data_IF_368179955205
#
_entry.id   IF_368179955205
#
_cell.length_a   1.000
_cell.length_b   1.000
_cell.length_c   1.000
_cell.angle_alpha   90.00
_cell.angle_beta   90.00
_cell.angle_gamma   90.00
#
_symmetry.space_group_name_H-M   'P 1'
#
loop_
_entity.id
_entity.type
_entity.pdbx_description
1 polymer ?
#
# COMPACT_ATOMS: atom_id res chain seq x y z
N UNK A 1 -3.44 -12.81 22.09
CA UNK A 1 -2.39 -12.20 21.55
C UNK A 1 -1.37 -11.68 22.85
N UNK A 2 -0.34 -12.92 23.58
CA UNK A 2 0.21 -12.58 24.54
C UNK A 2 1.59 -11.26 24.21
N UNK A 3 1.60 -10.88 23.36
CA UNK A 3 2.92 -10.46 22.89
C UNK A 3 2.68 -9.38 23.70
N UNK A 4 1.47 -8.59 23.54
CA UNK A 4 1.41 -6.97 23.69
C UNK A 4 2.02 -7.64 25.53
N UNK A 5 1.91 -8.05 26.03
CA UNK A 5 2.61 -8.52 27.52
C UNK A 5 3.57 -8.60 27.85
N UNK A 6 4.55 -8.45 26.48
CA UNK A 6 6.19 -8.97 26.39
C UNK A 6 6.77 -7.42 27.60
N UNK A 7 7.36 -7.66 28.42
CA UNK A 7 8.22 -6.79 28.61
C UNK A 7 9.31 -5.50 27.83
N UNK A 8 9.68 -6.64 26.89
CA UNK A 8 10.97 -6.47 25.93
C UNK A 8 10.64 -5.56 24.75
N UNK A 9 9.36 -6.21 24.66
CA UNK A 9 8.82 -5.65 23.17
C UNK A 9 8.59 -4.11 24.00
N UNK A 10 7.41 -4.05 24.81
CA UNK A 10 7.34 -2.48 24.93
C UNK A 10 8.61 -1.67 25.56
N UNK A 11 9.35 -2.03 26.05
CA UNK A 11 11.07 -1.47 26.45
C UNK A 11 12.08 -1.14 25.46
N UNK A 12 13.49 -2.19 26.12
CA UNK A 12 14.29 -2.38 25.27
C UNK A 12 14.25 -2.70 23.85
N UNK A 13 13.63 -3.16 22.95
CA UNK A 13 13.15 -3.37 21.89
C UNK A 13 12.33 -2.58 21.30
N UNK A 14 11.74 -1.58 21.66
CA UNK A 14 10.92 -0.86 21.19
C UNK A 14 11.99 0.74 21.06
N UNK A 15 12.56 1.13 21.79
CA UNK A 15 13.83 1.86 22.00
C UNK A 15 15.36 1.42 20.76
N UNK A 16 15.34 -0.41 20.71
CA UNK A 16 16.20 -0.51 19.91
C UNK A 16 16.33 -0.32 18.66
N UNK A 17 14.68 -0.62 18.26
CA UNK A 17 13.87 -0.17 16.70
C UNK A 17 14.15 1.18 16.47
N UNK A 18 14.01 2.06 17.51
CA UNK A 18 13.95 3.19 17.35
C UNK A 18 15.52 3.97 16.38
N UNK A 19 15.99 3.82 18.05
CA UNK A 19 18.12 3.93 17.63
C UNK A 19 18.03 3.48 16.67
N UNK A 20 17.95 2.18 16.22
CA UNK A 20 18.56 1.50 14.88
C UNK A 20 18.40 2.24 13.65
N UNK A 21 16.87 2.79 13.44
CA UNK A 21 16.38 3.65 12.44
C UNK A 21 17.38 4.40 12.59
N UNK A 22 17.42 5.35 13.61
CA UNK A 22 18.59 6.86 13.81
C UNK A 22 19.17 6.60 12.80
N UNK A 23 20.32 5.87 13.43
CA UNK A 23 21.67 5.00 12.99
C UNK A 23 21.38 4.51 10.92
N UNK A 24 20.28 3.91 11.03
CA UNK A 24 20.26 3.56 9.88
C UNK A 24 20.29 5.08 8.58
N UNK A 25 19.15 6.55 9.33
CA UNK A 25 18.78 7.54 8.37
C UNK A 25 20.28 8.18 8.02
N UNK A 26 21.26 8.08 9.64
CA UNK A 26 22.39 9.25 9.84
C UNK A 26 23.62 8.42 8.54
N UNK A 27 23.43 7.14 8.00
CA UNK A 27 24.53 6.54 7.54
C UNK A 27 23.89 6.96 5.69
N UNK A 28 21.92 6.60 5.69
CA UNK A 28 21.84 7.00 3.82
C UNK A 28 21.79 8.80 3.78
N UNK A 29 22.55 9.45 5.22
CA UNK A 29 22.39 10.80 4.73
C UNK A 29 24.04 10.83 4.50
N UNK A 30 25.03 10.02 4.94
CA UNK A 30 26.24 9.96 4.65
C UNK A 30 27.20 9.48 3.74
N UNK A 31 25.75 8.27 3.03
CA UNK A 31 26.53 7.78 1.92
C UNK A 31 25.29 7.71 0.94
N UNK A 32 25.35 8.37 -0.21
CA UNK A 32 24.08 7.75 -1.87
C UNK A 32 24.16 7.05 -2.48
N UNK A 33 24.47 5.86 -1.90
CA UNK A 33 24.49 4.51 -2.92
C UNK A 33 24.52 3.09 -1.35
N UNK A 34 23.93 2.46 -2.73
CA UNK A 34 23.36 0.57 -2.01
C UNK A 34 22.95 0.85 -0.68
N UNK A 35 22.40 -0.78 -0.87
CA UNK A 35 22.00 -1.00 0.41
C UNK A 35 22.72 -1.38 1.50
N UNK A 36 22.31 -0.92 3.16
CA UNK A 36 23.55 -1.26 4.35
C UNK A 36 23.85 -2.35 4.57
N UNK A 37 25.26 -2.18 4.00
CA UNK A 37 26.45 -3.36 4.22
C UNK A 37 26.33 -4.35 5.57
N UNK A 38 27.15 -5.10 5.52
CA UNK A 38 26.58 -6.21 6.94
C UNK A 38 27.09 -5.82 7.97
N UNK A 39 28.57 -5.17 7.71
CA UNK A 39 29.40 -4.63 8.71
C UNK A 39 28.77 -3.13 9.00
N UNK A 40 28.16 -2.29 8.46
CA UNK A 40 26.99 -1.24 8.80
C UNK A 40 25.93 -1.68 9.89
N UNK A 41 25.27 -2.62 9.15
CA UNK A 41 23.92 -3.27 10.01
C UNK A 41 24.95 -3.81 11.56
N UNK A 42 25.88 -4.44 11.87
CA UNK A 42 26.23 -4.72 13.48
C UNK A 42 26.67 -4.19 13.96
N UNK A 43 27.14 -2.87 13.12
CA UNK A 43 27.67 -1.81 13.81
C UNK A 43 26.12 -0.58 14.63
N UNK A 44 25.85 -0.20 13.11
CA UNK A 44 24.59 0.27 13.55
C UNK A 44 23.92 -0.29 14.85
N UNK A 45 23.76 -1.59 14.97
CA UNK A 45 22.87 -2.89 16.10
C UNK A 45 23.49 -2.33 17.63
N UNK A 46 24.73 -2.33 17.26
CA UNK A 46 25.48 -2.25 18.52
C UNK A 46 25.49 -0.76 19.00
N UNK A 47 25.45 0.19 18.78
CA UNK A 47 25.10 1.18 19.25
C UNK A 47 23.37 1.81 19.24
N UNK A 48 22.73 0.91 18.82
CA UNK A 48 21.21 0.77 19.25
C UNK A 48 21.01 0.23 19.94
N UNK A 49 21.86 -0.93 20.81
CA UNK A 49 21.63 -1.91 21.53
C UNK A 49 22.47 -1.42 22.66
N UNK A 50 23.07 -0.67 22.74
CA UNK A 50 24.01 0.45 23.94
C UNK A 50 22.44 1.45 24.40
N UNK A 51 21.90 2.33 23.56
CA UNK A 51 20.64 3.10 24.01
C UNK A 51 19.45 1.77 24.17
N UNK A 52 19.12 1.07 23.62
CA UNK A 52 18.25 0.33 23.89
C UNK A 52 17.89 -0.76 25.05
N UNK A 53 19.19 -1.26 25.36
CA UNK A 53 19.59 -2.05 26.93
C UNK A 53 20.00 -1.24 28.00
N UNK A 54 19.05 0.02 28.17
CA UNK A 54 18.96 0.29 29.46
C UNK A 54 18.40 0.26 30.54
N UNK A 55 18.69 0.37 31.92
CA UNK A 55 18.30 0.22 33.24
C UNK A 55 16.56 0.94 33.18
N UNK A 56 16.74 1.95 32.28
CA UNK A 56 15.37 2.97 32.51
C UNK A 56 14.37 2.36 31.11
N UNK A 57 15.02 1.76 30.37
CA UNK A 57 14.13 1.10 29.36
C UNK A 57 13.50 -0.51 29.70
N UNK A 58 13.91 -1.08 30.28
CA UNK A 58 13.97 -2.20 30.75
C UNK A 58 12.88 -2.37 31.95
N UNK A 59 12.68 -1.27 32.99
CA UNK A 59 11.73 -0.79 33.63
C UNK A 59 10.48 -0.19 33.23
N UNK A 60 10.61 0.92 32.20
CA UNK A 60 9.46 1.23 31.73
C UNK A 60 8.86 0.03 30.72
N UNK A 61 9.25 -0.84 30.18
CA UNK A 61 8.37 -2.14 29.78
C UNK A 61 8.21 -3.01 30.14
N UNK A 62 8.44 -3.53 31.57
CA UNK A 62 7.87 -4.20 32.94
C UNK A 62 6.61 -3.26 33.41
N UNK A 63 6.93 -1.68 33.63
CA UNK A 63 5.37 -0.65 34.06
C UNK A 63 4.46 -0.56 33.25
N UNK A 64 4.66 -0.97 32.06
CA UNK A 64 3.64 -1.07 30.57
C UNK A 64 2.94 -1.90 30.83
N UNK A 65 3.71 -3.05 30.95
CA UNK A 65 3.17 -4.25 30.80
C UNK A 65 1.87 -4.81 32.15
N UNK A 66 2.19 -3.80 33.06
CA UNK A 66 1.54 -4.09 34.60
C UNK A 66 2.53 -4.81 34.76
N UNK A 67 3.71 -5.83 34.58
CA UNK A 67 4.28 -6.93 35.30
C UNK A 67 5.34 -6.68 37.04
N UNK A 68 5.59 -5.44 36.57
CA UNK A 68 6.45 -4.42 37.57
C UNK A 68 6.38 -3.23 37.49
N UNK A 69 5.85 -2.49 38.91
CA UNK A 69 5.34 -3.42 40.15
C UNK A 69 4.13 -3.83 38.98
N UNK A 70 3.86 -5.00 39.87
CA UNK A 70 3.07 -6.20 39.67
C UNK A 70 1.04 -5.51 39.82
N UNK A 71 0.74 -5.21 38.47
CA UNK A 71 -1.33 -4.63 38.52
C UNK A 71 -1.33 -5.23 37.26
N UNK A 72 -2.83 -6.29 38.36
CA UNK A 72 -3.23 -6.80 37.15
C UNK A 72 -4.10 -5.96 36.34
N UNK A 73 -5.02 -4.50 36.80
CA UNK A 73 -5.61 -3.51 35.98
C UNK A 73 -4.69 -2.99 35.06
N UNK A 74 -3.43 -2.67 35.07
CA UNK A 74 -2.71 -2.24 34.12
C UNK A 74 -2.51 -3.54 32.75
N UNK A 75 -2.06 -4.53 32.94
CA UNK A 75 -2.28 -5.56 31.72
C UNK A 75 -3.67 -5.87 31.13
N UNK A 76 -4.79 -5.85 32.21
CA UNK A 76 -5.92 -5.85 31.26
C UNK A 76 -6.18 -4.58 30.19
N UNK A 77 -5.44 -3.22 30.95
CA UNK A 77 -6.41 -2.27 30.33
C UNK A 77 -5.25 -2.15 28.59
N UNK A 78 -4.17 -3.02 28.49
CA UNK A 78 -3.46 -2.87 27.16
C UNK A 78 -4.24 -2.96 26.16
N UNK A 79 -3.41 -2.36 24.72
CA UNK A 79 -4.18 -2.35 24.03
C UNK A 79 -4.37 -3.77 22.92
N UNK A 80 -3.53 -4.36 23.45
CA UNK A 80 -3.27 -5.54 22.52
C UNK A 80 -4.32 -6.42 23.10
N UNK A 81 -4.48 -6.59 24.19
CA UNK A 81 -5.36 -7.70 25.01
C UNK A 81 -6.92 -6.93 24.98
N UNK A 82 -7.54 -5.86 25.31
CA UNK A 82 -8.78 -5.29 24.88
C UNK A 82 -8.71 -5.68 23.68
N UNK A 83 -10.23 -7.00 23.63
CA UNK A 83 -10.85 -6.70 22.22
C UNK A 83 -11.16 -5.49 21.75
N UNK A 84 -11.20 -5.39 20.20
CA UNK A 84 -11.71 -4.43 19.70
C UNK A 84 -13.25 -3.81 20.24
N UNK A 85 -13.11 -2.54 21.92
CA UNK A 85 -13.90 -2.34 21.99
C UNK A 85 -15.32 -2.70 21.28
N UNK A 86 -15.76 -3.07 21.29
CA UNK A 86 -17.48 -3.16 20.85
C UNK A 86 -17.95 -2.02 21.51
N UNK A 87 -18.58 -0.65 20.81
CA UNK A 87 -18.69 0.35 21.07
C UNK A 87 -19.44 -0.09 21.82
N UNK A 88 -19.21 0.95 23.90
CA UNK A 88 -20.17 0.75 24.88
C UNK A 88 -21.24 1.65 24.29
N UNK A 89 -22.28 1.13 23.77
CA UNK A 89 -23.62 1.41 23.52
C UNK A 89 -24.35 2.57 25.22
N UNK A 90 -24.34 3.74 25.35
CA UNK A 90 -24.89 4.21 26.06
C UNK A 90 -26.49 3.42 26.66
N UNK A 91 -27.01 2.80 28.22
CA UNK A 91 -27.66 2.01 28.17
C UNK A 91 -29.00 2.83 27.79
N UNK A 92 -30.06 2.63 27.15
CA UNK A 92 -31.62 2.34 26.99
C UNK A 92 -31.65 3.56 27.70
N UNK A 93 -32.54 4.50 26.88
CA UNK A 93 -34.36 4.34 27.27
C UNK A 93 -35.05 4.88 25.83
N UNK A 94 -35.50 4.02 25.16
CA UNK A 94 -36.41 4.15 24.14
C UNK A 94 -37.42 2.83 23.61
N UNK A 95 -38.67 2.99 22.81
CA UNK A 95 -38.62 1.53 22.82
C UNK A 95 -38.33 0.88 21.44
N UNK A 96 -37.88 -0.54 21.60
CA UNK A 96 -37.68 -0.87 20.35
C UNK A 96 -38.48 -1.30 19.48
N UNK A 97 -38.34 -0.70 18.66
CA UNK A 97 -38.64 -1.02 17.08
C UNK A 97 -38.24 -1.91 16.71
N UNK A 98 -38.63 -3.35 16.85
CA UNK A 98 -37.92 -4.46 16.61
C UNK A 98 -37.73 -4.73 14.74
N UNK A 99 -36.82 -3.92 13.90
CA UNK A 99 -36.25 -4.37 13.12
C UNK A 99 -34.85 -5.08 13.11
N UNK A 100 -34.91 -6.43 13.20
CA UNK A 100 -33.91 -7.09 13.08
C UNK A 100 -32.98 -6.88 11.82
N UNK A 101 -32.71 -5.54 11.63
CA UNK A 101 -31.58 -5.64 10.17
C UNK A 101 -30.44 -6.59 10.28
N UNK A 102 -31.03 -7.13 8.82
CA UNK A 102 -30.12 -8.27 8.22
C UNK A 102 -28.80 -7.85 8.33
N UNK A 103 -27.67 -8.50 8.59
CA UNK A 103 -26.13 -8.28 8.24
C UNK A 103 -25.88 -8.33 6.88
N UNK A 104 -26.74 -7.84 5.97
CA UNK A 104 -26.61 -7.87 5.22
C UNK A 104 -25.90 -6.42 4.76
N UNK A 105 -24.43 -6.51 4.14
CA UNK A 105 -23.33 -5.71 3.89
C UNK A 105 -24.09 -5.03 2.86
N UNK A 106 -23.72 -3.18 2.51
CA UNK A 106 -24.42 -2.54 1.68
C UNK A 106 -23.56 -2.62 0.26
N UNK A 107 -24.31 -2.72 -0.71
CA UNK A 107 -23.71 -3.06 -2.20
C UNK A 107 -23.52 -1.60 -3.27
N UNK A 108 -24.42 -0.56 -2.46
CA UNK A 108 -24.37 0.61 -3.39
C UNK A 108 -24.32 1.36 -2.58
N UNK A 109 -24.11 2.83 -2.88
CA UNK A 109 -24.14 3.86 -2.45
C UNK A 109 -25.72 4.76 -1.88
N UNK A 110 -26.41 4.21 -2.62
CA UNK A 110 -27.96 4.06 -2.81
C UNK A 110 -28.70 3.49 -1.55
N UNK A 111 -27.86 2.07 -1.06
CA UNK A 111 -28.46 1.28 -0.30
C UNK A 111 -28.06 2.19 1.39
N UNK A 112 -26.97 2.54 0.90
CA UNK A 112 -26.03 3.50 2.36
C UNK A 112 -27.23 4.41 2.13
N UNK A 113 -27.71 5.04 1.69
CA UNK A 113 -28.20 6.18 1.54
C UNK A 113 -30.11 5.88 2.42
N UNK A 114 -30.28 4.81 1.85
CA UNK A 114 -31.55 4.44 2.19
C UNK A 114 -32.11 3.66 3.82
N UNK A 115 -30.06 3.68 4.20
CA UNK A 115 -29.93 3.14 5.42
C UNK A 115 -29.77 4.29 6.55
N UNK A 116 -29.95 6.34 5.59
CA UNK A 116 -29.81 6.41 6.82
C UNK A 116 -31.63 7.83 6.98
N UNK A 117 -32.55 6.94 5.86
CA UNK A 117 -34.06 7.54 5.95
C UNK A 117 -34.43 6.94 7.36
N UNK A 118 -35.08 8.07 7.89
CA UNK A 118 -35.75 7.69 9.17
C UNK A 118 -34.58 7.64 10.52
N UNK A 119 -33.40 8.10 10.01
CA UNK A 119 -32.68 8.31 11.60
C UNK A 119 -32.17 9.88 11.97
N UNK A 120 -31.56 10.35 12.95
CA UNK A 120 -31.40 11.58 13.19
C UNK A 120 -30.55 11.94 12.45
N UNK A 121 -30.57 13.46 12.67
CA UNK A 121 -29.65 13.92 11.56
C UNK A 121 -27.89 13.51 11.52
N UNK A 122 -27.62 13.89 12.96
CA UNK A 122 -26.37 13.92 12.46
C UNK A 122 -26.06 12.00 12.25
N UNK A 123 -26.62 11.09 12.39
CA UNK A 123 -26.57 9.68 11.65
C UNK A 123 -27.03 9.73 10.13
N UNK A 124 -27.81 10.56 9.85
CA UNK A 124 -28.25 10.58 8.01
C UNK A 124 -26.87 11.52 7.52
N UNK A 125 -26.22 12.82 8.28
CA UNK A 125 -24.97 12.93 7.84
C UNK A 125 -24.09 11.88 7.55
N UNK A 126 -23.40 10.79 8.96
CA UNK A 126 -22.79 9.74 8.44
C UNK A 126 -23.22 8.82 7.69
N UNK A 127 -24.22 8.54 7.02
CA UNK A 127 -24.47 7.76 6.27
C UNK A 127 -24.01 8.63 4.48
N UNK A 128 -24.49 10.01 4.69
CA UNK A 128 -24.73 10.49 3.49
C UNK A 128 -23.14 10.70 3.04
N UNK A 129 -22.16 10.76 4.16
CA UNK A 129 -20.63 10.82 3.77
C UNK A 129 -20.37 9.80 3.01
N UNK A 130 -20.36 8.18 3.99
CA UNK A 130 -19.99 7.61 3.08
C UNK A 130 -21.10 7.08 2.02
N UNK A 131 -21.40 7.07 1.46
CA UNK A 131 -22.57 6.80 0.44
C UNK A 131 -21.92 8.17 -0.90
N UNK A 132 -21.47 9.08 -0.27
CA UNK A 132 -20.50 10.15 -1.39
C UNK A 132 -19.29 9.27 -1.77
N UNK A 133 -18.97 8.45 -0.66
CA UNK A 133 -17.49 7.74 -0.82
C UNK A 133 -17.87 7.24 -2.21
N UNK A 134 -18.50 5.77 -2.01
CA UNK A 134 -19.25 4.88 -3.23
C UNK A 134 -19.42 4.95 -4.05
N UNK A 135 -19.98 6.42 -4.38
CA UNK A 135 -20.41 6.93 -5.84
C UNK A 135 -19.05 7.48 -6.33
N UNK A 136 -18.09 7.94 -5.87
CA UNK A 136 -16.81 8.53 -5.87
C UNK A 136 -16.21 7.06 -6.65
N UNK A 137 -16.03 6.16 -6.44
CA UNK A 137 -15.37 4.14 -6.48
C UNK A 137 -16.46 3.39 -7.51
N UNK A 138 -17.72 3.96 -7.32
CA UNK A 138 -19.13 3.44 -8.85
C UNK A 138 -18.66 4.18 -9.88
N UNK A 139 -18.09 5.96 -10.27
CA UNK A 139 -17.79 6.32 -10.38
C UNK A 139 -16.41 5.98 -11.65
N UNK A 140 -15.25 5.75 -10.69
CA UNK A 140 -14.03 5.27 -11.15
C UNK A 140 -14.28 4.11 -11.80
N UNK A 141 -14.78 3.25 -10.71
CA UNK A 141 -15.09 1.76 -11.93
C UNK A 141 -15.67 1.74 -12.88
N UNK A 142 -16.79 2.74 -13.34
CA UNK A 142 -17.51 2.94 -14.85
C UNK A 142 -16.17 3.66 -15.69
N UNK A 143 -15.36 4.23 -14.99
CA UNK A 143 -14.30 5.42 -16.14
C UNK A 143 -13.47 4.21 -16.53
N UNK A 144 -13.18 3.26 -15.39
CA UNK A 144 -11.83 2.05 -15.70
C UNK A 144 -12.67 1.19 -16.64
N UNK A 145 -13.53 0.58 -16.60
CA UNK A 145 -14.62 -0.04 -17.28
C UNK A 145 -14.47 0.51 -19.02
N UNK A 146 -15.01 1.34 -19.15
CA UNK A 146 -14.91 2.25 -20.31
C UNK A 146 -13.30 1.97 -20.91
N UNK A 147 -12.93 2.31 -19.98
CA UNK A 147 -10.97 2.21 -21.02
C UNK A 147 -10.92 1.10 -21.18
N UNK A 148 -11.24 0.18 -20.09
CA UNK A 148 -10.89 -1.59 -20.49
C UNK A 148 -11.25 -2.06 -21.82
N UNK A 149 -12.49 -1.58 -22.29
CA UNK A 149 -13.62 -1.65 -22.99
C UNK A 149 -12.93 -0.89 -24.40
N UNK A 150 -12.54 0.25 -24.32
CA UNK A 150 -12.07 0.83 -25.60
C UNK A 150 -10.45 0.20 -26.04
N UNK A 151 -9.69 0.05 -24.73
CA UNK A 151 -8.32 -0.84 -25.30
C UNK A 151 -8.60 -2.35 -25.77
N UNK A 152 -9.55 -3.01 -25.42
CA UNK A 152 -10.08 -4.46 -25.57
C UNK A 152 -10.33 -3.92 -27.23
N UNK A 153 -11.13 -3.08 -27.66
CA UNK A 153 -11.76 -2.88 -29.15
C UNK A 153 -10.17 -2.46 -29.61
N UNK A 154 -9.07 -1.98 -29.34
CA UNK A 154 -8.36 -1.05 -30.27
C UNK A 154 -7.29 -2.72 -30.73
N UNK A 155 -7.03 -3.44 -29.54
CA UNK A 155 -6.19 -4.66 -29.46
C UNK A 155 -6.95 -5.54 -30.98
N UNK A 156 -8.23 -5.35 -30.06
CA UNK A 156 -8.82 -6.21 -31.50
C UNK A 156 -8.77 -6.09 -32.73
N UNK A 157 -9.17 -4.57 -33.07
CA UNK A 157 -8.82 -4.05 -34.30
C UNK A 157 -7.29 -4.16 -34.83
N UNK A 158 -6.17 -4.20 -34.06
CA UNK A 158 -5.07 -4.18 -34.27
C UNK A 158 -4.58 -5.94 -34.43
N UNK A 159 -5.26 -6.75 -33.84
CA UNK A 159 -5.33 -8.18 -33.74
C UNK A 159 -5.41 -8.92 -35.14
N UNK A 160 -6.84 -8.01 -35.89
CA UNK A 160 -7.51 -8.99 -36.78
C UNK A 160 -6.61 -8.85 -37.73
N UNK A 161 -5.41 -8.20 -38.09
CA UNK A 161 -4.21 -8.03 -39.39
C UNK A 161 -5.04 -8.01 -40.51
N UNK A 162 -4.45 -7.66 -41.60
CA UNK A 162 -4.63 -7.69 -42.78
C UNK A 162 -5.00 -8.93 -43.09
N UNK A 163 -5.98 -9.40 -43.68
CA UNK A 163 -5.89 -10.87 -43.84
C UNK A 163 -5.42 -11.05 -45.47
N UNK A 164 -4.22 -11.74 -45.15
CA UNK A 164 -3.11 -11.46 -46.63
C UNK A 164 -4.02 -12.58 -47.94
N UNK A 165 -4.43 -11.64 -48.57
CA UNK A 165 -4.75 -12.27 -49.51
C UNK A 165 -4.15 -13.59 -50.08
N UNK A 166 -5.07 -14.81 -50.46
CA UNK A 166 -4.38 -16.19 -51.12
C UNK A 166 -3.51 -15.84 -51.99
N UNK A 167 -2.01 -15.98 -51.90
CA UNK A 167 -1.15 -15.34 -52.81
C UNK A 167 -1.63 -17.25 -53.69
N UNK A 168 -1.75 -16.78 -55.10
CA UNK A 168 -2.40 -17.68 -56.10
C UNK A 168 -0.50 -18.47 -56.30
N UNK A 169 -0.79 -19.42 -55.88
CA UNK A 169 0.05 -20.36 -56.36
C UNK A 169 0.84 -20.03 -57.23
N UNK A 170 2.31 -19.66 -57.54
CA UNK A 170 2.96 -19.55 -58.33
C UNK A 170 3.09 -20.09 -59.73
N UNK A 171 2.87 -21.88 -59.28
CA UNK A 171 2.59 -22.81 -60.47
C UNK A 171 1.41 -22.64 -61.27
N UNK A 172 0.33 -22.51 -60.87
CA UNK A 172 -1.00 -21.94 -61.16
C UNK A 172 -0.87 -20.56 -62.06
N UNK A 173 -0.13 -20.21 -62.16
CA UNK A 173 0.13 -18.76 -62.95
C UNK A 173 0.95 -19.29 -64.27
N UNK A 174 1.46 -19.92 -64.32
CA UNK A 174 2.62 -21.03 -65.11
C UNK A 174 1.55 -21.55 -66.02
N UNK A 175 0.37 -22.35 -65.74
CA UNK A 175 -0.47 -22.96 -65.95
C UNK A 175 -1.45 -21.97 -66.81
N UNK A 176 -1.50 -21.27 -65.95
CA UNK A 176 -3.29 -20.07 -67.02
C UNK A 176 -2.17 -19.22 -67.78
N UNK A 177 -0.89 -18.74 -67.86
CA UNK A 177 -0.17 -18.11 -68.83
C UNK A 177 0.46 -19.20 -70.27
N UNK A 178 0.41 -20.88 -70.29
CA UNK A 178 0.69 -21.76 -70.85
C UNK A 178 -0.38 -21.93 -71.58
N UNK A 179 -1.90 -21.84 -70.77
CA UNK A 179 -3.35 -22.03 -71.32
C UNK A 179 -3.84 -20.99 -72.05
N UNK A 180 -3.37 -19.64 -71.59
CA UNK A 180 -3.77 -18.60 -72.67
C UNK A 180 -2.66 -18.23 -73.70
N UNK A 181 -1.46 -18.76 -73.84
CA UNK A 181 -0.50 -18.23 -75.23
C UNK A 181 -1.16 -19.74 -75.98
N UNK A 182 -1.73 -20.78 -75.83
CA UNK A 182 -2.87 -22.10 -76.54
C UNK A 182 -3.83 -21.75 -76.93
N UNK A 183 -4.22 -20.53 -76.47
CA UNK A 183 -5.72 -19.85 -76.54
C UNK A 183 -5.64 -18.83 -77.62
N UNK A 184 -4.03 -18.34 -77.31
CA UNK A 184 -4.38 -16.99 -78.54
C UNK A 184 -4.37 -15.84 -78.11
N UNK A 185 -4.28 -15.11 -76.57
CA UNK A 185 -4.28 -13.91 -76.35
C UNK A 185 -3.36 -13.43 -75.67
N UNK A 186 -3.55 -12.25 -76.56
CA UNK A 186 -1.82 -11.21 -76.12
C UNK A 186 -2.62 -10.49 -74.57
N UNK A 187 -1.46 -10.34 -73.54
CA UNK A 187 -1.32 -9.71 -72.29
C UNK A 187 -0.96 -8.36 -72.50
N UNK A 188 -1.59 -7.45 -72.57
CA UNK A 188 -1.45 -5.91 -71.89
C UNK A 188 -0.88 -5.39 -70.93
N UNK A 189 0.10 -4.66 -70.91
CA UNK A 189 0.97 -4.63 -69.75
C UNK A 189 0.91 -3.25 -69.18
N UNK A 190 0.06 -2.66 -67.74
CA UNK A 190 0.27 -1.57 -66.98
C UNK A 190 1.71 -1.06 -66.17
N UNK A 191 2.21 -0.35 -66.16
CA UNK A 191 2.59 0.01 -65.16
C UNK A 191 2.56 1.38 -63.88
N UNK A 192 2.58 0.89 -62.58
CA UNK A 192 2.08 2.19 -61.55
C UNK A 192 2.52 0.97 -60.47
N UNK A 193 4.09 1.64 -60.03
CA UNK A 193 4.07 1.42 -58.79
C UNK A 193 5.67 2.21 -59.12
N UNK A 194 5.45 3.51 -58.78
CA UNK A 194 6.59 5.00 -58.16
C UNK A 194 6.16 5.98 -57.57
N UNK A 195 5.99 6.16 -56.22
CA UNK A 195 5.40 7.54 -55.60
C UNK A 195 5.56 7.46 -54.43
N UNK A 196 5.94 6.50 -53.10
CA UNK A 196 5.87 6.41 -51.80
C UNK A 196 7.00 5.69 -51.15
N UNK A 197 8.56 6.53 -51.66
CA UNK A 197 9.37 6.94 -51.15
C UNK A 197 10.35 8.19 -50.75
N UNK A 198 9.72 9.40 -50.14
CA UNK A 198 10.43 10.27 -50.60
C UNK A 198 9.73 11.19 -49.44
N UNK A 199 10.05 12.00 -47.97
CA UNK A 199 9.81 12.70 -47.10
C UNK A 199 9.12 11.81 -45.64
N UNK A 200 10.40 11.63 -45.00
CA UNK A 200 10.71 11.57 -43.98
C UNK A 200 11.35 12.10 -43.02
N UNK A 201 11.40 13.10 -42.72
CA UNK A 201 12.97 13.51 -41.40
C UNK A 201 12.16 15.51 -41.43
N UNK A 202 12.07 15.35 -39.93
CA UNK A 202 12.66 16.54 -39.25
C UNK A 202 11.91 16.61 -37.38
N UNK A 203 12.48 16.71 -36.50
CA UNK A 203 13.64 16.93 -35.87
C UNK A 203 13.11 16.98 -34.37
N UNK A 204 14.41 16.97 -33.29
CA UNK A 204 14.77 16.61 -32.27
C UNK A 204 15.02 18.02 -31.43
N UNK A 205 14.39 18.31 -30.36
CA UNK A 205 15.29 19.11 -29.42
C UNK A 205 14.52 18.59 -27.90
N UNK A 206 15.40 19.10 -27.66
CA UNK A 206 15.79 19.41 -25.64
C UNK A 206 15.42 20.25 -24.58
N UNK A 207 16.05 19.72 -23.32
CA UNK A 207 15.85 20.54 -22.00
C UNK A 207 14.74 21.00 -21.22
N UNK A 208 14.88 21.32 -19.90
CA UNK A 208 15.71 21.15 -18.95
C UNK A 208 14.80 21.71 -17.40
N UNK A 209 15.37 21.41 -16.80
CA UNK A 209 14.96 21.11 -15.09
C UNK A 209 14.94 22.43 -14.07
N UNK A 210 14.42 22.14 -13.42
CA UNK A 210 14.96 22.84 -11.75
C UNK A 210 13.89 21.87 -10.33
N UNK A 211 14.93 22.35 -9.41
CA UNK A 211 14.40 22.08 -7.93
C UNK A 211 13.96 23.07 -7.18
N UNK A 212 13.35 22.66 -6.06
CA UNK A 212 13.52 23.32 -4.80
C UNK A 212 13.08 22.76 -3.38
N UNK A 213 13.97 22.68 -2.36
CA UNK A 213 14.13 22.40 -1.01
C UNK A 213 13.16 23.61 0.03
N UNK A 214 12.71 22.91 0.50
CA UNK A 214 12.02 23.90 1.80
C UNK A 214 11.84 22.80 3.50
N UNK A 215 13.20 22.91 4.40
CA UNK A 215 12.96 22.55 5.81
C UNK A 215 12.17 23.83 6.96
N UNK A 216 11.83 22.75 7.58
CA UNK A 216 11.50 23.42 9.26
C UNK A 216 11.33 22.23 10.05
N UNK A 217 12.43 22.22 11.80
CA UNK A 217 12.31 21.82 12.64
C UNK A 217 11.57 22.21 13.84
N UNK A 218 10.29 21.36 14.77
CA UNK A 218 10.27 21.46 15.72
C UNK A 218 10.94 20.23 16.88
N UNK A 219 11.21 21.26 18.35
CA UNK A 219 11.84 20.52 19.03
C UNK A 219 11.21 19.70 20.32
N UNK A 220 10.67 18.88 20.76
CA UNK A 220 10.12 18.08 22.06
C UNK A 220 10.65 18.22 23.15
N UNK A 221 10.63 18.50 23.97
CA UNK A 221 11.23 18.82 25.34
C UNK A 221 9.69 18.40 26.51
N UNK A 222 10.52 16.56 27.06
CA UNK A 222 9.95 15.87 28.24
C UNK A 222 10.65 15.67 29.37
N UNK A 223 10.45 16.64 30.02
CA UNK A 223 10.91 16.31 31.63
C UNK A 223 10.56 15.31 31.79
N UNK A 224 11.37 13.89 32.68
CA UNK A 224 11.24 12.91 33.18
C UNK A 224 11.62 13.42 34.96
N UNK A 225 10.41 12.94 35.70
CA UNK A 225 10.68 13.06 37.43
C UNK A 225 9.97 11.98 37.58
N UNK A 226 10.57 11.60 38.51
CA UNK A 226 10.23 10.20 39.64
C UNK A 226 10.82 8.82 38.79
N UNK A 227 12.09 8.86 39.15
CA UNK A 227 12.62 7.47 39.04
C UNK A 227 12.48 6.90 40.67
N UNK A 228 11.80 6.22 41.22
CA UNK A 228 11.99 5.68 42.54
C UNK A 228 13.03 4.27 42.14
N UNK A 229 14.18 4.72 43.62
CA UNK A 229 15.01 3.36 43.50
C UNK A 229 14.43 2.03 43.76
N UNK A 230 15.07 1.24 42.45
CA UNK A 230 14.63 0.04 42.45
C UNK A 230 16.39 -0.71 43.06
N UNK A 231 16.26 -1.97 43.61
CA UNK A 231 17.44 -2.45 44.21
C UNK A 231 18.33 -3.34 43.35
N UNK A 232 19.78 -3.39 43.01
CA UNK A 232 20.37 -4.09 42.44
C UNK A 232 20.23 -5.72 42.07
N UNK A 233 19.60 -6.41 43.31
CA UNK A 233 19.14 -7.72 43.40
C UNK A 233 17.66 -8.19 42.71
N UNK A 234 17.01 -6.97 42.22
CA UNK A 234 15.48 -6.98 41.80
C UNK A 234 16.28 -6.56 40.06
N UNK A 235 17.06 -5.94 39.91
CA UNK A 235 17.85 -5.65 38.40
C UNK A 235 17.92 -7.15 37.69
N UNK A 236 18.76 -7.83 39.01
CA UNK A 236 19.55 -9.12 38.40
C UNK A 236 18.63 -10.34 38.18
N UNK A 237 17.42 -10.24 38.76
CA UNK A 237 16.52 -11.50 38.63
C UNK A 237 15.96 -11.07 37.49
N UNK A 238 15.28 -9.76 37.05
CA UNK A 238 14.72 -8.80 35.98
C UNK A 238 15.82 -9.62 34.91
N UNK A 239 16.90 -9.02 34.86
CA UNK A 239 17.67 -9.72 33.32
C UNK A 239 18.33 -10.90 33.21
N UNK A 240 18.02 -11.66 34.40
CA UNK A 240 18.41 -13.20 34.51
C UNK A 240 16.71 -13.54 33.34
N UNK A 241 16.05 -12.93 33.89
CA UNK A 241 14.72 -13.28 33.32
C UNK A 241 14.55 -13.24 32.07
N UNK A 242 15.48 -11.96 31.71
CA UNK A 242 15.16 -11.68 30.10
C UNK A 242 16.41 -12.76 29.34
N UNK A 243 17.48 -13.18 29.64
CA UNK A 243 18.99 -14.22 29.43
C UNK A 243 18.09 -15.20 29.15
N UNK A 244 17.16 -16.09 29.77
CA UNK A 244 16.66 -17.41 29.69
C UNK A 244 15.33 -17.71 29.14
N UNK A 245 14.95 -16.42 28.61
CA UNK A 245 14.09 -16.44 27.55
C UNK A 245 13.80 -15.55 26.56
#
# INVERSE_FOLDING_TARGET
>A
CSHGLQPLDNGPFNASKAAYRKELQKLTSLTDSAPVDKVNFIRAYAKAREVGMTKKNILSGWRVTGNWPVSRRKALIHPDIQPDKKETTPASDGPSDGQHDSDNTPKTSRHIRDLGKNKSPSTRRRYSVISKGFEAQESKIASLSARVASLEEEVGRLSRGKKRRAIPNPNRKFITLAEALVAGDTISRSNEAIEEAEAVEEVIEVGGVEEDEGSASVANNINNTYIGNMEASQYYCIAKWCILY
#
